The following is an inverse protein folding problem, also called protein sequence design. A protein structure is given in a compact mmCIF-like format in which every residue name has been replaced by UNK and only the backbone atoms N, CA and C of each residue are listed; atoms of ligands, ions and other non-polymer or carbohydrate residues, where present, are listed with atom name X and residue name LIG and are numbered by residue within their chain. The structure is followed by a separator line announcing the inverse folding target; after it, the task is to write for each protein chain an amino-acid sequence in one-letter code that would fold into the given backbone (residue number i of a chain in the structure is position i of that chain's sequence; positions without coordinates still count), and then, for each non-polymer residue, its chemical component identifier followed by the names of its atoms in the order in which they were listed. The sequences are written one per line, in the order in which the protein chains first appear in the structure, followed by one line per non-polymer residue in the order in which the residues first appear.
data_IF_921353366817
#
_entry.id   IF_921353366817
#
_cell.length_a   1.000
_cell.length_b   1.000
_cell.length_c   1.000
_cell.angle_alpha   90.00
_cell.angle_beta   90.00
_cell.angle_gamma   90.00
#
_symmetry.space_group_name_H-M   'P 1'
#
loop_
_entity.id
_entity.type
_entity.pdbx_description
1 polymer ?
#
# COMPACT_ATOMS: atom_id res chain seq x y z
N UNK A 1 -7.61 -17.91 1.85
CA UNK A 1 -7.27 -18.31 3.22
C UNK A 1 -6.64 -19.57 3.62
N UNK A 2 -6.24 -19.81 4.86
CA UNK A 2 -6.32 -21.40 5.02
C UNK A 2 -7.68 -22.14 5.43
N UNK A 3 -8.77 -21.48 5.87
CA UNK A 3 -10.06 -21.47 5.88
C UNK A 3 -11.08 -22.42 4.68
N UNK A 4 -9.82 -21.82 3.42
CA UNK A 4 -10.73 -22.01 1.88
C UNK A 4 -11.16 -20.88 1.40
N UNK A 5 -12.06 -20.09 2.31
CA UNK A 5 -12.53 -18.35 2.03
C UNK A 5 -11.85 -17.95 0.61
N UNK A 6 -12.56 -17.45 -0.11
CA UNK A 6 -12.04 -16.84 -1.34
C UNK A 6 -12.01 -15.42 -0.53
N UNK A 7 -11.02 -14.49 0.08
CA UNK A 7 -10.92 -12.93 0.02
C UNK A 7 -11.01 -12.29 -1.03
N UNK A 8 -11.51 -11.31 -1.06
CA UNK A 8 -11.43 -10.06 -2.23
C UNK A 8 -10.07 -9.45 -1.87
N UNK A 9 -9.39 -9.64 -2.82
CA UNK A 9 -8.10 -8.58 -2.62
C UNK A 9 -7.81 -7.28 -3.63
N UNK A 10 -6.77 -6.74 -3.40
CA UNK A 10 -7.18 -5.60 -4.10
C UNK A 10 -5.12 -5.45 -4.38
N UNK A 11 -4.95 -5.65 -5.53
CA UNK A 11 -3.53 -5.91 -6.09
C UNK A 11 -3.06 -4.04 -6.79
N UNK A 12 -2.23 -3.23 -6.73
CA UNK A 12 -1.58 -2.20 -7.01
C UNK A 12 -0.31 -2.29 -6.90
N UNK A 13 0.31 -1.25 -7.47
CA UNK A 13 1.87 -1.35 -7.93
C UNK A 13 2.16 -0.15 -7.42
N UNK A 14 3.44 -0.39 -6.42
CA UNK A 14 4.20 0.88 -6.20
C UNK A 14 5.23 1.44 -6.98
N UNK A 15 5.58 2.90 -7.16
CA UNK A 15 6.90 3.05 -7.76
C UNK A 15 7.41 3.75 -6.23
N UNK A 16 9.01 3.06 -6.00
CA UNK A 16 9.81 4.39 -5.94
C UNK A 16 11.06 4.76 -6.17
N UNK A 17 12.36 5.12 -5.44
CA UNK A 17 13.12 6.00 -6.25
C UNK A 17 14.04 5.12 -7.36
N UNK A 18 13.48 3.71 -6.06
CA UNK A 18 14.74 2.61 -6.38
C UNK A 18 14.26 1.05 -7.26
N UNK A 19 12.53 0.90 -7.27
CA UNK A 19 12.14 0.01 -8.28
C UNK A 19 10.74 0.43 -7.83
N UNK A 20 9.84 -0.35 -9.16
CA UNK A 20 8.48 -0.98 -8.46
C UNK A 20 8.38 -2.02 -7.80
N UNK A 21 6.83 -2.38 -6.88
CA UNK A 21 6.80 -3.45 -6.46
C UNK A 21 5.71 -3.57 -6.41
N UNK A 22 5.08 -4.74 -6.35
CA UNK A 22 3.39 -4.98 -5.81
C UNK A 22 3.17 -4.84 -4.25
N UNK A 23 1.77 -4.76 -3.85
CA UNK A 23 0.96 -4.64 -2.65
C UNK A 23 0.07 -4.94 -2.77
N UNK A 24 -0.59 -5.94 -2.37
CA UNK A 24 -2.19 -6.35 -1.87
C UNK A 24 -2.16 -6.15 -0.83
N UNK A 25 -3.69 -6.08 -0.31
CA UNK A 25 -4.18 -5.65 0.79
C UNK A 25 -5.61 -6.45 0.55
N UNK A 26 -6.42 -6.89 1.89
CA UNK A 26 -7.12 -7.80 1.96
C UNK A 26 -7.93 -6.99 2.79
N UNK A 27 -9.71 -7.45 2.80
CA UNK A 27 -10.20 -7.51 3.73
C UNK A 27 -10.76 -5.61 3.95
N UNK A 28 -10.28 -5.98 5.55
CA UNK A 28 -10.99 -4.31 6.02
C UNK A 28 -9.95 -3.01 5.74
N UNK A 29 -8.72 -3.62 5.08
CA UNK A 29 -7.47 -2.38 4.46
C UNK A 29 -8.06 -2.22 3.15
N UNK A 30 -8.71 -3.01 2.56
CA UNK A 30 -9.17 -2.26 0.87
C UNK A 30 -10.10 -1.37 1.21
N UNK A 31 -11.04 -1.30 2.30
CA UNK A 31 -11.93 0.03 2.31
C UNK A 31 -11.06 1.60 2.92
N UNK A 32 -9.97 1.29 4.17
CA UNK A 32 -9.29 2.10 4.49
C UNK A 32 -8.55 2.73 3.17
N UNK A 33 -8.21 2.06 2.18
CA UNK A 33 -7.40 2.39 1.22
C UNK A 33 -8.33 3.03 0.54
N UNK A 34 -9.13 2.92 0.03
CA UNK A 34 -10.33 3.39 -0.50
C UNK A 34 -10.68 4.44 -0.39
N UNK A 35 -11.18 4.89 1.04
CA UNK A 35 -11.23 6.03 1.49
C UNK A 35 -10.19 7.31 1.70
N UNK A 36 -8.49 6.63 1.77
CA UNK A 36 -7.44 6.81 1.84
C UNK A 36 -7.55 8.05 0.69
N UNK A 37 -7.82 6.88 -0.23
CA UNK A 37 -7.54 7.55 -2.04
C UNK A 37 -8.61 8.63 -2.46
N UNK A 38 -9.96 8.37 -2.04
CA UNK A 38 -10.93 9.44 -2.64
C UNK A 38 -10.54 10.66 -2.11
N UNK A 39 -9.43 11.33 -0.99
CA UNK A 39 -9.30 12.59 -1.03
C UNK A 39 -8.09 13.33 -1.40
N UNK A 40 -7.53 12.09 -2.46
CA UNK A 40 -6.17 12.60 -3.06
C UNK A 40 -6.80 12.92 -4.78
N UNK A 41 -7.13 14.34 -4.68
CA UNK A 41 -7.59 15.32 -5.78
C UNK A 41 -6.35 15.39 -6.79
N UNK A 42 -5.20 15.18 -6.50
CA UNK A 42 -3.93 16.03 -7.26
C UNK A 42 -2.91 15.01 -7.85
N UNK A 43 -3.12 14.85 -8.80
CA UNK A 43 -1.79 13.58 -9.38
C UNK A 43 -1.68 12.52 -8.43
N UNK A 44 -0.83 11.25 -9.00
CA UNK A 44 -0.43 10.22 -8.57
C UNK A 44 -0.35 10.36 -6.60
N UNK A 45 -1.00 9.56 -6.19
CA UNK A 45 -0.97 9.67 -4.94
C UNK A 45 0.30 9.15 -4.11
N UNK A 46 0.76 9.36 -2.61
CA UNK A 46 1.85 8.78 -2.28
C UNK A 46 1.40 8.56 -0.89
N UNK A 47 1.93 7.00 -0.95
CA UNK A 47 1.38 6.33 0.09
C UNK A 47 2.38 6.50 1.22
N UNK A 48 2.39 6.28 2.03
CA UNK A 48 2.66 5.93 3.84
C UNK A 48 2.17 4.31 4.15
N UNK A 49 3.12 3.09 4.34
CA UNK A 49 2.60 2.16 4.52
C UNK A 49 3.14 1.64 5.58
N UNK A 50 2.63 1.26 6.95
CA UNK A 50 3.44 0.91 7.84
C UNK A 50 2.98 -0.36 8.65
N UNK A 51 4.09 -1.16 8.99
CA UNK A 51 3.77 -2.71 9.54
C UNK A 51 3.07 -3.56 8.37
N UNK A 52 3.75 -3.36 7.28
CA UNK A 52 3.50 -4.39 6.31
C UNK A 52 4.24 -5.75 6.10
N UNK A 53 3.82 -6.66 5.94
CA UNK A 53 4.58 -8.17 5.71
C UNK A 53 5.43 -8.35 4.22
N UNK A 54 6.35 -8.16 4.19
CA UNK A 54 7.53 -8.55 2.82
C UNK A 54 7.33 -10.02 2.67
N UNK A 55 7.09 -10.09 1.44
CA UNK A 55 7.19 -11.75 0.94
C UNK A 55 8.03 -11.49 -0.25
N UNK A 56 8.88 -12.43 0.02
CA UNK A 56 9.62 -12.95 -1.17
C UNK A 56 9.66 -13.90 -1.71
N UNK A 57 9.05 -14.07 -3.27
CA UNK A 57 8.70 -15.30 -3.68
C UNK A 57 9.41 -14.90 -5.54
N UNK A 58 10.12 -15.95 -5.86
CA UNK A 58 10.29 -16.17 -7.39
C UNK A 58 11.02 -15.07 -7.51
N UNK A 59 12.10 -14.34 -6.87
CA UNK A 59 12.66 -13.15 -6.80
C UNK A 59 11.97 -11.38 -6.79
N UNK A 60 10.79 -12.12 -6.83
CA UNK A 60 10.09 -10.66 -6.53
C UNK A 60 9.38 -10.34 -5.34
N UNK A 61 9.28 -8.81 -4.73
CA UNK A 61 9.13 -8.94 -3.59
C UNK A 61 7.49 -8.05 -3.70
N UNK A 62 6.64 -8.47 -2.77
CA UNK A 62 5.58 -8.47 -2.65
C UNK A 62 4.90 -7.87 -1.15
N UNK A 63 4.40 -6.77 -1.15
CA UNK A 63 3.66 -5.93 0.34
C UNK A 63 2.66 -6.71 0.58
N UNK A 64 2.20 -6.97 1.51
CA UNK A 64 0.95 -8.07 2.04
C UNK A 64 0.73 -7.10 3.24
N UNK A 65 -0.51 -6.47 3.42
CA UNK A 65 -1.07 -5.83 4.56
C UNK A 65 -1.70 -6.88 5.15
N UNK A 66 -1.26 -6.75 6.65
CA UNK A 66 -1.37 -7.12 7.47
C UNK A 66 -2.81 -6.88 8.49
N UNK A 67 -4.34 -7.43 8.09
CA UNK A 67 -5.17 -6.64 8.83
C UNK A 67 -5.09 -6.92 10.38
N UNK A 68 -5.78 -5.26 10.65
CA UNK A 68 -5.42 -4.77 12.21
C UNK A 68 -4.25 -4.48 12.74
N UNK A 69 -3.17 -4.72 11.81
CA UNK A 69 -2.12 -4.49 12.02
C UNK A 69 -1.42 -3.10 10.95
N UNK A 70 -1.38 -3.52 9.78
CA UNK A 70 -1.31 -2.33 8.90
C UNK A 70 -1.66 -1.32 8.94
N UNK A 71 -0.82 -0.34 9.12
CA UNK A 71 -1.70 1.82 8.89
C UNK A 71 -1.45 1.89 7.60
N UNK A 72 -2.27 2.47 6.32
CA UNK A 72 -2.01 3.12 5.74
C UNK A 72 -2.55 4.84 5.33
N UNK A 73 -1.93 5.43 5.20
CA UNK A 73 -1.75 6.88 4.78
C UNK A 73 -1.53 6.88 3.40
N UNK A 74 -2.08 8.37 3.35
CA UNK A 74 -1.95 8.91 1.61
C UNK A 74 -1.58 10.71 1.93
N UNK A 75 -0.96 11.04 0.91
CA UNK A 75 0.21 12.55 1.05
C UNK A 75 -0.16 13.02 2.18
N UNK A 76 1.09 12.23 3.65
CA UNK A 76 1.09 12.97 4.90
C UNK A 76 1.67 14.21 4.49
N UNK A 77 1.51 15.02 5.33
CA UNK A 77 2.67 16.49 5.33
C UNK A 77 3.35 16.12 6.21
N UNK A 78 4.54 15.53 5.64
CA UNK A 78 5.87 15.50 6.87
C UNK A 78 7.14 15.82 5.90
N UNK A 79 8.10 16.22 5.93
CA UNK A 79 9.18 16.46 4.75
C UNK A 79 9.62 15.55 4.12
N UNK A 80 9.99 13.96 4.30
CA UNK A 80 10.26 12.91 3.43
C UNK A 80 8.99 12.88 2.36
N UNK A 81 7.79 13.19 2.65
CA UNK A 81 6.45 12.81 1.49
C UNK A 81 6.77 13.96 0.79
N UNK A 82 6.63 15.37 1.57
CA UNK A 82 6.78 16.29 0.16
C UNK A 82 7.89 16.31 -0.32
N UNK A 83 9.25 16.22 0.18
CA UNK A 83 10.37 15.55 -0.60
C UNK A 83 10.19 14.88 -1.78
N UNK A 84 9.92 13.66 -1.86
CA UNK A 84 9.59 12.42 -2.63
C UNK A 84 8.76 13.17 -3.44
N UNK A 85 7.79 14.10 -3.51
CA UNK A 85 7.34 14.52 -4.20
C UNK A 85 7.75 15.50 -5.25
N UNK A 86 8.15 16.14 -4.84
CA UNK A 86 8.89 17.30 -5.53
C UNK A 86 10.28 16.78 -6.03
N UNK A 87 11.14 15.73 -6.00
CA UNK A 87 12.41 15.21 -6.81
C UNK A 87 13.64 15.59 -5.91
#
# INVERSE_FOLDING_TARGET
FPDGSVAESVTFKLNDQSKCFYCELSGSLIEDFRLKLEHCTNGLPILVLQFMQITISQGRTLLVGVEGVTRIFANLMIPEVINYRNG
#
